data_IF_356002053446
#
_entry.id   IF_356002053446
#
_cell.length_a   1.000
_cell.length_b   1.000
_cell.length_c   1.000
_cell.angle_alpha   90.00
_cell.angle_beta   90.00
_cell.angle_gamma   90.00
#
_symmetry.space_group_name_H-M   'P 1'
#
loop_
_entity.id
_entity.type
_entity.pdbx_description
1 polymer ?
#
# COMPACT_ATOMS: atom_id res chain seq x y z
N UNK A 1 1.18 12.90 -8.02
CA UNK A 1 0.25 12.17 -7.50
C UNK A 1 -0.01 11.96 -6.02
N UNK A 2 -0.77 11.35 -5.41
CA UNK A 2 -0.54 11.49 -4.12
C UNK A 2 0.61 10.10 -3.53
N UNK A 3 1.87 10.75 -3.17
CA UNK A 3 2.78 10.33 -2.59
C UNK A 3 2.80 9.66 -1.38
N UNK A 4 2.64 8.21 -0.40
CA UNK A 4 2.38 7.31 0.38
C UNK A 4 3.81 7.12 1.36
N UNK A 5 4.44 7.42 2.59
CA UNK A 5 5.20 7.18 3.30
C UNK A 5 4.20 5.68 3.86
N UNK A 6 5.67 4.87 3.38
CA UNK A 6 4.89 3.67 4.46
C UNK A 6 5.52 3.39 5.91
N UNK A 7 5.10 2.89 6.74
CA UNK A 7 5.06 2.69 8.05
C UNK A 7 6.46 1.86 8.13
N UNK A 8 7.86 2.49 9.24
CA UNK A 8 9.05 1.68 9.38
C UNK A 8 8.53 0.05 9.95
N UNK A 9 7.22 -0.07 10.42
CA UNK A 9 6.92 -1.00 11.08
C UNK A 9 5.24 -1.72 10.92
N UNK A 10 5.27 -2.90 10.12
CA UNK A 10 3.75 -3.40 10.04
C UNK A 10 3.23 -3.31 10.81
N UNK A 11 1.68 -2.56 11.33
CA UNK A 11 0.78 -2.03 12.11
C UNK A 11 0.47 -3.16 13.08
N UNK A 12 0.33 -4.23 12.49
CA UNK A 12 -0.19 -6.39 13.08
C UNK A 12 -1.44 -5.85 13.37
N UNK A 13 -2.52 -4.49 13.50
CA UNK A 13 -3.64 -4.58 13.33
C UNK A 13 -4.66 -5.45 12.43
N UNK A 14 -5.82 -6.00 12.20
CA UNK A 14 -6.60 -6.30 11.72
C UNK A 14 -8.00 -5.56 11.43
N UNK A 15 -8.28 -4.62 10.17
CA UNK A 15 -7.06 -4.81 9.04
C UNK A 15 -5.92 -4.17 8.98
N UNK A 16 -4.95 -4.30 8.29
CA UNK A 16 -3.52 -3.56 7.99
C UNK A 16 -3.74 -2.29 7.76
N UNK A 17 -2.98 -1.25 8.16
CA UNK A 17 -3.18 0.34 8.02
C UNK A 17 -2.53 0.74 6.73
N UNK A 18 -3.53 1.55 5.85
CA UNK A 18 -3.45 1.83 4.27
C UNK A 18 -1.34 2.42 4.13
N UNK A 19 -1.04 2.73 5.58
CA UNK A 19 0.29 3.05 5.23
C UNK A 19 1.29 1.57 5.37
N UNK A 20 0.81 0.63 5.53
CA UNK A 20 1.50 -0.69 5.91
C UNK A 20 2.70 -1.10 4.86
N UNK A 21 4.41 -1.02 5.50
CA UNK A 21 4.71 -1.28 4.44
C UNK A 21 4.52 -2.78 3.53
N UNK A 22 3.53 -3.68 4.10
CA UNK A 22 3.38 -4.69 3.41
C UNK A 22 1.90 -4.29 2.42
N UNK A 23 1.07 -3.68 3.03
CA UNK A 23 -0.12 -3.21 1.57
C UNK A 23 0.29 -2.39 0.77
N UNK A 24 1.33 -1.53 1.33
CA UNK A 24 2.31 -0.99 -0.01
C UNK A 24 2.82 -1.55 -0.91
N UNK A 25 3.60 -2.47 -0.68
CA UNK A 25 4.51 -3.75 -1.46
C UNK A 25 3.25 -4.36 -1.93
N UNK A 26 1.84 -5.15 -1.61
CA UNK A 26 0.77 -5.90 -2.08
C UNK A 26 1.02 -4.91 -3.30
N UNK A 27 0.34 -3.72 -3.07
CA UNK A 27 -0.36 -2.53 -4.19
C UNK A 27 0.99 -2.67 -4.72
N UNK A 28 2.04 -2.17 -4.82
CA UNK A 28 3.10 -2.14 -5.90
C UNK A 28 3.09 -3.39 -6.67
N UNK A 29 3.14 -4.56 -5.87
CA UNK A 29 3.36 -5.84 -7.16
C UNK A 29 1.70 -6.34 -7.25
N UNK A 30 0.61 -5.66 -7.30
CA UNK A 30 -0.50 -5.50 -8.07
C UNK A 30 -0.44 -4.24 -9.13
N UNK A 31 0.95 -3.68 -9.28
CA UNK A 31 0.55 -2.29 -10.33
C UNK A 31 -0.43 -1.10 -10.24
N UNK A 32 -0.59 -0.88 -8.96
CA UNK A 32 -1.32 -0.27 -8.12
C UNK A 32 -1.02 1.07 -7.32
N UNK A 33 0.47 1.01 -7.21
CA UNK A 33 1.41 2.06 -6.65
C UNK A 33 2.90 1.55 -7.34
N UNK A 34 3.67 2.53 -7.43
CA UNK A 34 5.16 2.62 -7.98
C UNK A 34 5.76 2.66 -6.93
N UNK A 35 7.29 1.70 -6.70
CA UNK A 35 8.15 2.55 -5.21
C UNK A 35 8.99 3.66 -5.66
N UNK A 36 9.17 4.69 -5.22
CA UNK A 36 9.96 5.50 -5.43
C UNK A 36 11.67 5.37 -4.85
N UNK A 37 11.30 5.07 -3.30
CA UNK A 37 11.93 4.94 -2.06
C UNK A 37 12.09 3.45 -1.52
N UNK A 38 12.94 3.20 -1.02
CA UNK A 38 12.93 2.93 -0.01
C UNK A 38 11.31 2.43 1.32
N UNK A 39 10.97 3.52 1.13
CA UNK A 39 9.49 3.78 2.01
C UNK A 39 8.43 4.49 0.94
N UNK A 40 9.25 5.47 -0.11
CA UNK A 40 7.88 6.52 -0.39
C UNK A 40 7.13 5.49 -1.47
N UNK A 41 5.74 5.47 -1.93
CA UNK A 41 5.51 4.66 -2.94
C UNK A 41 4.25 6.07 -3.52
N UNK A 42 3.95 6.10 -4.94
CA UNK A 42 3.26 6.63 -5.13
C UNK A 42 2.30 5.85 -5.62
N UNK A 43 1.01 6.17 -4.91
CA UNK A 43 -0.06 5.85 -5.11
C UNK A 43 -1.22 5.93 -6.05
N UNK A 44 -1.82 5.13 -7.06
CA UNK A 44 -2.60 5.58 -8.21
C UNK A 44 -4.16 5.59 -7.42
N UNK A 45 -4.41 6.52 -7.29
CA UNK A 45 -5.85 6.42 -6.99
C UNK A 45 -6.56 5.81 -7.97
N UNK A 46 -6.48 6.55 -9.33
CA UNK A 46 -7.16 5.91 -10.37
C UNK A 46 -6.91 4.50 -10.88
N UNK A 47 -5.94 3.59 -10.32
CA UNK A 47 -5.80 2.40 -10.41
C UNK A 47 -5.88 1.69 -9.06
N UNK A 48 -6.38 2.40 -7.90
CA UNK A 48 -7.19 1.45 -6.28
C UNK A 48 -8.41 1.41 -6.73
N UNK A 49 -8.54 -0.29 -7.20
CA UNK A 49 -10.09 -0.80 -6.95
C UNK A 49 -10.17 -1.01 -5.77
N UNK A 50 -11.31 -0.76 -5.33
CA UNK A 50 -11.59 -1.13 -3.89
C UNK A 50 -11.33 -2.46 -3.18
N UNK A 51 -11.29 -3.69 -4.02
CA UNK A 51 -10.87 -5.28 -4.06
C UNK A 51 -9.71 -5.42 -4.10
N UNK A 52 -8.56 -4.83 -4.47
CA UNK A 52 -7.32 -4.72 -4.69
C UNK A 52 -6.35 -4.01 -2.93
N UNK A 53 -7.62 -3.39 -2.22
CA UNK A 53 -7.83 -2.50 -0.97
C UNK A 53 -7.71 -3.50 -0.12
N UNK A 54 -8.72 -4.19 -0.22
CA UNK A 54 -9.56 -5.49 0.80
C UNK A 54 -8.46 -6.84 0.37
N UNK A 55 -8.49 -7.06 -0.35
CA UNK A 55 -6.98 -8.19 -0.52
C UNK A 55 -5.64 -7.53 -0.17
N UNK A 56 -4.91 -6.50 -0.25
CA UNK A 56 -3.66 -5.78 -0.02
C UNK A 56 -3.42 -5.81 1.55
N UNK A 57 -5.16 -5.65 2.39
CA UNK A 57 -5.25 -5.08 3.81
C UNK A 57 -5.71 -6.42 4.44
N UNK A 58 -6.26 -7.76 4.03
CA UNK A 58 -6.39 -9.10 4.72
C UNK A 58 -4.92 -9.79 4.78
N UNK A 59 -4.94 -10.37 5.90
CA UNK A 59 -4.07 -10.31 6.63
C UNK A 59 -3.81 -11.88 6.07
#
# INVERSE_FOLDING_TARGET
>A
MPSMTAKKKCCKDKPRCKKCPVVLKRLADAGCAERIDLRHYEVDKKKLKKKVLKKARER
#
